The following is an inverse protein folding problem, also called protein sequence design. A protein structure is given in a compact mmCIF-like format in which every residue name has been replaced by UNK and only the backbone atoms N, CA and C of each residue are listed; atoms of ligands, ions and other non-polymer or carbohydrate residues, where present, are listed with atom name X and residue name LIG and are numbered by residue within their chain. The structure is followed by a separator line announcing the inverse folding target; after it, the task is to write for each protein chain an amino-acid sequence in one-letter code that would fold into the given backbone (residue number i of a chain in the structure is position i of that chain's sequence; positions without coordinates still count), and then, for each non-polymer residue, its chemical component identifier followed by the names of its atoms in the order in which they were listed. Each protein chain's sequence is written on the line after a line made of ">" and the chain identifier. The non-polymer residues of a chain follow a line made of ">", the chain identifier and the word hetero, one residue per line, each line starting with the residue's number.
data_IF_876070689328
#
_entry.id   IF_876070689328
#
_cell.length_a   1.000
_cell.length_b   1.000
_cell.length_c   1.000
_cell.angle_alpha   90.00
_cell.angle_beta   90.00
_cell.angle_gamma   90.00
#
_symmetry.space_group_name_H-M   'P 1'
#
loop_
_entity.id
_entity.type
_entity.pdbx_description
1 polymer ?
#
# COMPACT_ATOMS: atom_id res chain seq x y z
N UNK A 1 -26.68 -6.47 -1.27
CA UNK A 1 -25.36 -6.13 -1.23
C UNK A 1 -24.52 -7.17 -0.53
N UNK A 2 -23.13 -7.97 -1.78
CA UNK A 2 -22.55 -9.16 -0.82
C UNK A 2 -21.54 -8.23 0.37
N UNK A 3 -21.85 -8.50 1.18
CA UNK A 3 -20.61 -7.78 2.75
C UNK A 3 -19.81 -8.99 3.12
N UNK A 4 -20.17 -10.18 2.74
CA UNK A 4 -19.07 -11.18 3.41
C UNK A 4 -17.70 -11.19 3.41
N UNK A 5 -17.47 -10.68 2.22
CA UNK A 5 -15.89 -10.27 1.53
C UNK A 5 -15.22 -9.59 2.72
N UNK A 6 -16.06 -8.39 2.75
CA UNK A 6 -15.54 -6.79 3.92
C UNK A 6 -15.38 -7.87 5.31
N UNK A 7 -16.69 -8.10 6.18
CA UNK A 7 -16.52 -8.70 6.95
C UNK A 7 -15.48 -9.28 7.43
N UNK A 8 -14.84 -10.03 6.18
CA UNK A 8 -13.54 -11.15 6.41
C UNK A 8 -12.19 -10.06 6.56
N UNK A 9 -12.25 -8.87 5.71
CA UNK A 9 -11.20 -8.13 5.92
C UNK A 9 -11.41 -7.45 6.65
N UNK A 10 -12.21 -7.05 7.91
CA UNK A 10 -12.43 -6.24 9.16
C UNK A 10 -12.05 -7.49 9.87
N UNK A 11 -12.63 -8.75 10.01
CA UNK A 11 -12.05 -9.52 11.08
C UNK A 11 -10.76 -9.99 11.25
N UNK A 12 -10.09 -9.72 10.06
CA UNK A 12 -8.17 -9.94 9.65
C UNK A 12 -7.88 -8.56 10.34
N UNK A 13 -8.14 -7.56 10.52
CA UNK A 13 -7.60 -6.00 10.47
C UNK A 13 -8.18 -6.15 12.07
N UNK A 14 -9.06 -6.53 12.82
CA UNK A 14 -9.67 -6.40 14.20
C UNK A 14 -8.41 -7.56 14.88
N UNK A 15 -8.10 -8.89 14.24
CA UNK A 15 -7.44 -9.36 15.23
C UNK A 15 -6.18 -9.58 14.89
N UNK A 16 -5.49 -8.83 13.94
CA UNK A 16 -3.98 -7.63 13.66
C UNK A 16 -4.14 -6.83 14.81
N UNK A 17 -4.73 -5.94 15.31
CA UNK A 17 -5.09 -5.11 16.32
C UNK A 17 -4.71 -5.98 17.58
N UNK A 18 -5.27 -6.82 17.74
CA UNK A 18 -5.06 -7.84 18.80
C UNK A 18 -5.38 -6.71 20.45
N UNK A 19 -6.33 -6.05 20.04
CA UNK A 19 -7.36 -4.69 21.27
C UNK A 19 -7.98 -5.46 22.05
N UNK A 20 -8.79 -7.03 22.12
CA UNK A 20 -9.52 -7.68 22.48
C UNK A 20 -9.08 -8.94 22.11
N UNK A 21 -9.39 -10.20 23.38
CA UNK A 21 -9.27 -11.41 22.73
C UNK A 21 -9.57 -12.26 21.79
N UNK A 22 -9.09 -13.08 20.91
CA UNK A 22 -9.58 -13.42 20.35
C UNK A 22 -10.32 -14.56 20.13
N UNK A 23 -11.59 -14.14 20.66
CA UNK A 23 -12.62 -15.25 20.91
C UNK A 23 -13.71 -15.13 20.29
N UNK A 24 -13.68 -14.39 18.90
CA UNK A 24 -14.77 -14.49 17.99
C UNK A 24 -14.64 -15.00 16.82
N UNK A 25 -15.90 -14.78 16.12
CA UNK A 25 -15.54 -15.69 14.50
C UNK A 25 -16.30 -14.55 13.45
N UNK A 26 -17.20 -13.83 14.60
CA UNK A 26 -18.33 -12.81 13.30
C UNK A 26 -17.93 -11.20 14.30
N UNK A 27 -18.40 -10.03 13.58
CA UNK A 27 -18.31 -8.94 14.32
C UNK A 27 -19.36 -8.52 15.40
N UNK A 28 -20.54 -9.19 15.01
CA UNK A 28 -21.19 -8.95 16.25
C UNK A 28 -20.78 -9.74 17.57
N UNK A 29 -20.22 -10.67 17.72
CA UNK A 29 -19.17 -11.08 18.73
C UNK A 29 -18.26 -10.30 19.23
N UNK A 30 -17.68 -10.09 18.58
CA UNK A 30 -16.28 -9.00 18.96
C UNK A 30 -16.91 -8.13 20.22
N UNK A 31 -15.79 -7.68 20.77
CA UNK A 31 -16.22 -6.84 22.29
C UNK A 31 -16.27 -5.24 21.27
N UNK A 32 -16.87 -4.82 20.89
CA UNK A 32 -16.77 -3.49 20.22
C UNK A 32 -16.46 -2.11 21.61
N UNK A 33 -16.90 -2.40 22.46
CA UNK A 33 -16.92 -1.52 23.54
C UNK A 33 -15.58 -1.38 24.03
N UNK A 34 -14.58 -2.36 24.52
CA UNK A 34 -13.03 -3.35 24.64
C UNK A 34 -12.38 -2.78 23.74
N UNK A 35 -12.72 -2.84 22.15
CA UNK A 35 -11.84 -2.79 21.14
C UNK A 35 -11.74 -0.94 21.07
N UNK A 36 -12.84 -0.35 21.32
CA UNK A 36 -13.12 1.06 21.01
C UNK A 36 -12.22 1.50 22.03
N UNK A 37 -12.39 1.17 23.42
CA UNK A 37 -11.10 2.01 24.62
C UNK A 37 -9.54 2.15 24.16
N UNK A 38 -9.52 0.60 23.46
CA UNK A 38 -8.42 0.35 22.98
C UNK A 38 -7.57 1.56 21.99
N UNK A 39 -8.81 1.17 21.06
CA UNK A 39 -8.27 2.11 19.66
C UNK A 39 -8.18 3.56 20.13
N UNK A 40 -9.09 4.39 20.83
CA UNK A 40 -8.88 5.53 21.27
C UNK A 40 -7.95 5.71 21.69
N UNK A 41 -7.36 5.14 22.92
CA UNK A 41 -5.88 5.39 23.29
C UNK A 41 -4.84 5.39 22.78
N UNK A 42 -4.93 4.08 21.48
CA UNK A 42 -3.62 4.45 20.40
C UNK A 42 -3.66 5.72 19.58
N UNK A 43 -4.82 5.79 19.18
CA UNK A 43 -4.88 7.80 18.48
C UNK A 43 -4.55 8.29 19.83
N UNK A 44 -4.85 8.58 20.73
CA UNK A 44 -4.28 9.41 21.41
C UNK A 44 -3.21 9.53 21.80
N UNK A 45 -2.17 8.39 22.11
CA UNK A 45 -1.02 7.79 22.24
C UNK A 45 0.08 8.32 20.72
N UNK A 46 -0.62 8.99 19.56
CA UNK A 46 0.07 8.99 18.44
C UNK A 46 0.03 10.57 18.44
N UNK A 47 -0.91 10.91 19.11
CA UNK A 47 -1.03 12.50 19.07
C UNK A 47 0.15 13.38 20.27
N UNK A 48 0.59 12.58 21.03
CA UNK A 48 1.06 12.63 22.56
C UNK A 48 2.87 12.89 21.88
N UNK A 49 3.27 11.53 21.15
CA UNK A 49 4.77 11.59 20.87
C UNK A 49 5.03 13.12 20.04
N UNK A 50 3.93 13.77 19.02
CA UNK A 50 3.90 15.20 18.37
C UNK A 50 4.10 16.22 19.33
N UNK A 51 4.54 15.85 20.45
CA UNK A 51 4.72 17.19 21.53
C UNK A 51 5.14 16.08 22.89
N UNK A 52 6.22 16.08 23.08
CA UNK A 52 7.40 15.82 23.91
C UNK A 52 8.08 17.12 24.43
N UNK A 53 7.00 17.63 24.99
CA UNK A 53 7.31 18.55 26.49
C UNK A 53 5.84 19.14 27.31
N UNK A 54 5.67 18.43 28.31
CA UNK A 54 4.82 18.64 29.41
C UNK A 54 3.87 17.72 30.23
N UNK A 55 4.30 17.24 31.45
CA UNK A 55 4.05 16.87 32.85
C UNK A 55 2.92 15.46 32.58
N UNK A 56 3.15 14.83 33.56
CA UNK A 56 2.78 13.77 34.41
C UNK A 56 1.50 14.26 34.79
N UNK A 57 0.71 13.86 34.80
CA UNK A 57 -1.20 14.07 36.20
C UNK A 57 -1.86 15.19 35.12
N UNK A 58 -2.44 14.85 34.04
CA UNK A 58 -3.53 15.36 33.16
C UNK A 58 -3.97 14.06 33.39
N UNK A 59 -5.63 14.27 34.17
CA UNK A 59 -6.83 13.89 34.02
C UNK A 59 -6.51 12.71 32.79
N UNK A 60 -7.05 11.54 32.22
CA UNK A 60 -7.35 10.71 31.36
C UNK A 60 -8.43 11.31 31.02
N UNK A 61 -8.70 11.99 29.89
CA UNK A 61 -9.78 12.55 29.16
C UNK A 61 -10.47 11.42 28.90
N UNK A 62 -11.84 11.63 29.16
CA UNK A 62 -13.18 10.20 29.43
C UNK A 62 -13.10 10.11 28.28
N UNK A 63 -12.85 8.50 27.95
CA UNK A 63 -13.23 7.64 26.74
C UNK A 63 -14.52 8.03 26.38
N UNK A 64 -15.18 8.89 24.76
CA UNK A 64 -16.18 9.19 24.58
C UNK A 64 -16.74 7.69 24.07
N UNK A 65 -17.83 8.13 23.89
CA UNK A 65 -19.08 6.92 23.55
C UNK A 65 -18.48 6.76 22.30
N UNK A 66 -18.70 5.31 21.54
CA UNK A 66 -18.78 5.03 19.83
C UNK A 66 -19.82 6.55 19.04
N UNK A 67 -20.56 6.20 19.57
CA UNK A 67 -21.83 6.78 18.83
C UNK A 67 -21.43 8.54 18.91
N UNK A 68 -20.61 8.87 20.00
CA UNK A 68 -20.79 10.36 19.93
C UNK A 68 -18.92 10.62 19.16
N UNK A 69 -18.39 9.65 18.97
CA UNK A 69 -17.16 9.33 18.99
C UNK A 69 -17.49 9.71 16.99
N UNK A 70 -18.81 8.65 16.34
CA UNK A 70 -18.79 8.50 15.12
C UNK A 70 -19.90 9.96 15.11
N UNK A 71 -20.35 10.36 15.68
CA UNK A 71 -21.24 11.87 15.56
C UNK A 71 -20.48 12.73 15.25
N UNK A 72 -19.10 12.94 15.95
CA UNK A 72 -18.37 14.12 16.02
C UNK A 72 -17.48 13.76 14.70
N UNK A 73 -17.09 12.52 13.84
CA UNK A 73 -16.21 12.41 12.52
C UNK A 73 -16.78 12.26 11.55
N UNK A 74 -17.92 11.83 11.72
CA UNK A 74 -19.17 11.37 10.78
C UNK A 74 -20.04 11.58 10.69
N UNK A 75 -20.67 13.20 10.85
CA UNK A 75 -21.83 13.63 11.02
C UNK A 75 -22.77 12.74 9.68
N UNK A 76 -22.55 12.72 8.90
CA UNK A 76 -23.32 12.12 7.87
C UNK A 76 -23.94 10.54 7.55
N UNK A 77 -22.96 10.15 8.89
CA UNK A 77 -23.85 8.39 8.63
C UNK A 77 -24.60 8.64 9.61
N UNK A 78 -25.05 9.67 10.60
CA UNK A 78 -25.87 9.78 11.93
C UNK A 78 -27.01 10.30 11.02
N UNK A 79 -27.20 10.76 10.25
CA UNK A 79 -28.48 11.43 9.48
C UNK A 79 -30.06 10.95 10.05
N UNK A 80 -30.44 11.52 11.51
CA UNK A 80 -31.51 11.10 12.47
C UNK A 80 -32.71 10.51 11.22
N UNK A 81 -32.79 9.89 10.54
CA UNK A 81 -33.75 9.33 9.34
C UNK A 81 -35.32 9.16 10.60
N UNK A 82 -36.46 9.55 10.97
CA UNK A 82 -37.46 9.85 11.34
C UNK A 82 -37.25 9.13 12.72
N UNK A 83 -36.68 9.78 13.12
CA UNK A 83 -36.79 9.36 14.96
C UNK A 83 -36.34 8.37 15.70
N UNK A 84 -36.16 7.18 14.90
CA UNK A 84 -36.14 5.78 15.53
C UNK A 84 -34.04 6.16 15.36
N UNK A 85 -33.59 5.46 16.43
CA UNK A 85 -32.27 5.61 16.05
C UNK A 85 -31.66 3.87 15.52
N UNK A 86 -31.26 3.73 14.73
CA UNK A 86 -31.00 2.62 14.43
C UNK A 86 -29.97 1.72 15.11
N UNK A 87 -29.88 0.43 15.33
CA UNK A 87 -28.92 -0.26 15.96
C UNK A 87 -27.76 -0.09 15.10
N UNK A 88 -26.09 0.35 15.91
CA UNK A 88 -25.36 0.21 15.85
C UNK A 88 -24.49 -0.90 14.63
N UNK A 89 -24.72 -1.23 13.58
CA UNK A 89 -24.05 -1.91 12.94
C UNK A 89 -22.80 -2.10 12.71
N UNK A 90 -22.00 -3.42 13.25
CA UNK A 90 -20.63 -3.57 13.90
C UNK A 90 -19.95 -3.46 12.39
N UNK A 91 -20.50 -3.71 11.24
CA UNK A 91 -19.94 -3.72 10.06
C UNK A 91 -19.03 -1.96 9.88
N UNK A 92 -20.23 -0.88 9.60
CA UNK A 92 -20.34 0.14 9.56
C UNK A 92 -19.16 0.91 10.92
N UNK A 93 -19.64 0.44 11.98
CA UNK A 93 -19.27 1.12 12.63
C UNK A 93 -17.27 0.63 12.73
N UNK A 94 -16.69 -0.85 12.66
CA UNK A 94 -15.49 -1.60 12.46
C UNK A 94 -14.70 -0.43 10.84
N UNK A 95 -15.54 -0.30 9.84
CA UNK A 95 -15.25 0.39 9.09
C UNK A 95 -14.76 1.90 8.88
N UNK A 96 -15.84 2.23 9.88
CA UNK A 96 -15.40 4.03 10.03
C UNK A 96 -14.22 4.07 10.88
N UNK A 97 -13.87 2.79 12.15
CA UNK A 97 -13.05 3.33 12.95
C UNK A 97 -11.43 2.62 12.07
N UNK A 98 -11.90 2.13 10.83
CA UNK A 98 -10.45 1.52 10.11
C UNK A 98 -10.26 2.83 8.84
N UNK A 99 -11.34 3.57 8.31
CA UNK A 99 -11.16 4.52 7.88
C UNK A 99 -10.83 5.63 8.58
N UNK A 100 -11.17 5.91 9.77
CA UNK A 100 -10.84 6.75 10.50
C UNK A 100 -9.16 6.81 11.05
N UNK A 101 -8.87 6.04 11.33
CA UNK A 101 -7.21 6.13 11.64
C UNK A 101 -6.14 5.43 10.54
N UNK A 102 -6.78 5.05 9.49
CA UNK A 102 -5.64 5.25 8.57
C UNK A 102 -5.71 6.44 7.25
N UNK A 103 -7.09 7.24 7.47
CA UNK A 103 -7.42 8.34 6.52
C UNK A 103 -7.75 9.86 7.01
N UNK A 104 -8.65 9.95 7.91
CA UNK A 104 -8.90 11.19 8.73
C UNK A 104 -7.95 11.36 9.60
N UNK A 105 -7.18 10.55 10.59
CA UNK A 105 -6.13 10.43 11.52
C UNK A 105 -4.93 9.80 11.03
N UNK A 106 -4.25 9.67 9.99
CA UNK A 106 -3.34 8.61 9.61
C UNK A 106 -2.45 8.75 10.77
N UNK A 107 -2.34 7.05 11.37
CA UNK A 107 -1.19 7.11 12.28
C UNK A 107 0.14 5.73 11.81
N UNK A 108 0.81 5.90 11.97
CA UNK A 108 2.13 5.07 11.90
C UNK A 108 1.50 3.79 12.02
N UNK A 109 1.41 3.59 13.58
CA UNK A 109 0.46 2.29 14.15
C UNK A 109 -0.67 1.41 13.25
N UNK A 110 -1.80 2.28 12.72
CA UNK A 110 -2.69 1.66 11.98
C UNK A 110 -1.98 1.55 10.64
N UNK A 111 -1.19 1.84 9.92
CA UNK A 111 -0.80 1.62 8.63
C UNK A 111 0.21 0.71 8.50
N UNK A 112 0.78 0.32 10.12
CA UNK A 112 1.84 -1.20 9.43
C UNK A 112 0.91 -2.03 10.20
N UNK A 113 0.10 -1.90 10.95
CA UNK A 113 -0.93 -3.06 10.99
C UNK A 113 -2.02 -3.50 9.46
N UNK A 114 -2.29 -2.56 8.96
CA UNK A 114 -2.53 -2.77 7.56
C UNK A 114 -1.71 -3.15 6.54
N UNK A 115 -0.27 -2.73 6.49
CA UNK A 115 0.84 -3.21 6.05
C UNK A 115 1.01 -5.04 6.06
N UNK A 116 1.05 -5.29 7.72
CA UNK A 116 1.16 -6.73 7.97
C UNK A 116 -0.06 -7.50 7.64
N UNK A 117 -1.02 -6.97 6.82
CA UNK A 117 -2.13 -8.10 6.78
C UNK A 117 -1.43 -8.71 5.20
N UNK A 118 -2.22 -10.07 5.18
CA UNK A 118 -2.30 -10.85 3.55
C UNK A 118 -2.42 -10.00 2.48
N UNK A 119 -2.21 -9.65 1.58
CA UNK A 119 -1.93 -9.17 0.29
C UNK A 119 -3.62 -8.45 -0.02
N UNK A 120 -4.16 -9.62 -0.44
CA UNK A 120 -5.82 -9.48 -1.01
C UNK A 120 -6.42 -8.48 0.10
N UNK A 121 -5.99 -8.76 1.47
CA UNK A 121 -6.89 -7.95 2.24
C UNK A 121 -6.02 -6.59 2.28
N UNK A 122 -4.64 -6.09 2.13
CA UNK A 122 -4.03 -4.87 1.70
C UNK A 122 -4.81 -4.28 0.35
N UNK A 123 -4.83 -5.56 -0.73
CA UNK A 123 -5.50 -4.34 -1.87
C UNK A 123 -6.96 -4.31 -1.47
N UNK A 124 -7.66 -4.95 -1.05
CA UNK A 124 -9.18 -4.44 -0.83
C UNK A 124 -9.49 -3.46 0.46
N UNK A 125 -8.37 -3.05 0.97
CA UNK A 125 -8.74 -1.81 2.08
C UNK A 125 -7.78 -0.86 1.34
N UNK A 126 -6.83 -0.79 0.43
CA UNK A 126 -6.35 0.57 -0.68
C UNK A 126 -7.52 0.62 -1.45
N UNK A 127 -7.99 -0.18 -2.17
CA UNK A 127 -9.19 0.17 -2.95
C UNK A 127 -10.24 0.53 -2.43
N UNK A 128 -10.83 0.35 -1.01
CA UNK A 128 -11.39 1.27 -0.83
C UNK A 128 -11.51 2.33 0.04
N UNK A 129 -10.05 2.78 0.17
CA UNK A 129 -9.26 4.34 0.71
C UNK A 129 -9.30 4.82 -0.22
N UNK A 130 -9.23 4.57 -1.54
CA UNK A 130 -9.13 5.33 -3.12
C UNK A 130 -10.94 5.52 -3.51
N UNK A 131 -11.27 5.06 -3.05
CA UNK A 131 -13.22 5.49 -2.70
C UNK A 131 -13.20 6.41 -1.87
N UNK A 132 -12.86 6.36 -0.89
CA UNK A 132 -13.41 7.14 0.39
C UNK A 132 -12.61 8.76 0.94
N UNK A 133 -11.19 8.61 0.61
CA UNK A 133 -10.15 9.63 1.11
C UNK A 133 -10.87 11.23 0.99
N UNK A 134 -11.77 11.89 0.17
CA UNK A 134 -12.20 13.10 -0.26
C UNK A 134 -13.51 12.86 -0.60
N UNK A 135 -14.71 11.89 0.44
CA UNK A 135 -16.23 11.55 0.08
C UNK A 135 -16.60 12.15 1.48
N UNK A 136 -18.07 12.68 1.74
CA UNK A 136 -19.03 11.92 2.81
C UNK A 136 -19.43 10.75 2.72
N UNK A 137 -18.90 10.05 4.22
CA UNK A 137 -19.35 8.65 4.12
C UNK A 137 -20.67 8.69 4.72
N UNK A 138 -21.96 8.80 3.81
CA UNK A 138 -22.90 8.58 4.12
C UNK A 138 -23.20 6.63 4.31
N UNK A 139 -24.03 6.46 4.65
CA UNK A 139 -24.65 4.85 5.40
C UNK A 139 -24.68 4.01 3.30
N UNK A 140 -25.57 4.44 2.76
CA UNK A 140 -25.59 4.23 1.36
C UNK A 140 -24.32 4.13 0.60
N UNK A 141 -23.41 5.26 0.57
CA UNK A 141 -22.00 5.19 0.04
C UNK A 141 -20.78 4.58 0.95
N UNK A 142 -21.01 4.41 2.02
CA UNK A 142 -20.72 3.16 2.48
C UNK A 142 -20.88 1.53 2.04
N UNK A 143 -21.93 1.23 1.95
CA UNK A 143 -22.58 -0.02 1.51
C UNK A 143 -22.42 -0.53 -0.22
N UNK A 144 -22.28 0.83 -0.96
CA UNK A 144 -21.62 0.70 -2.02
C UNK A 144 -20.48 0.41 -2.42
N UNK A 145 -19.33 0.96 -1.70
CA UNK A 145 -18.48 1.31 -1.61
C UNK A 145 -17.24 -0.51 -1.28
N UNK A 146 -18.28 -0.60 0.21
CA UNK A 146 -18.11 -2.11 0.93
C UNK A 146 -18.39 -3.55 -0.70
N UNK A 147 -19.73 -3.17 -0.98
CA UNK A 147 -19.86 -3.73 -2.08
C UNK A 147 -18.49 -4.09 -3.91
N UNK A 148 -18.33 -3.11 -4.34
CA UNK A 148 -17.19 -2.90 -4.98
C UNK A 148 -16.19 -3.39 -4.48
N UNK A 149 -15.61 -3.22 -3.34
CA UNK A 149 -14.30 -4.25 -3.25
C UNK A 149 -14.78 -5.97 -3.06
N UNK A 150 -15.99 -6.33 -3.18
CA UNK A 150 -16.15 -7.63 -3.00
C UNK A 150 -16.20 -8.13 -4.40
N UNK A 151 -15.93 -7.28 -5.02
CA UNK A 151 -15.79 -8.01 -6.53
C UNK A 151 -14.19 -8.11 -6.87
N UNK A 152 -13.48 -7.50 -6.32
CA UNK A 152 -11.37 -7.44 -6.31
C UNK A 152 -11.46 -8.37 -4.85
N UNK A 153 -11.91 -8.82 -4.02
CA UNK A 153 -11.88 -10.33 -3.10
C UNK A 153 -12.16 -11.48 -3.70
N UNK A 154 -13.33 -11.17 -4.65
CA UNK A 154 -13.44 -12.74 -5.62
C UNK A 154 -12.30 -12.64 -6.91
N UNK A 155 -11.91 -11.88 -7.07
CA UNK A 155 -11.04 -12.06 -8.27
C UNK A 155 -9.48 -12.61 -7.90
N UNK A 156 -9.65 -11.76 -6.82
CA UNK A 156 -8.16 -12.21 -5.57
C UNK A 156 -8.28 -13.99 -5.65
N UNK A 157 -9.44 -14.46 -4.63
CA UNK A 157 -9.66 -15.72 -4.68
C UNK A 157 -9.55 -16.91 -5.42
N UNK A 158 -9.83 -16.03 -6.74
CA UNK A 158 -9.85 -17.13 -8.10
C UNK A 158 -8.65 -17.50 -8.83
N UNK A 159 -8.21 -16.55 -8.60
CA UNK A 159 -6.62 -16.40 -8.94
C UNK A 159 -5.58 -17.32 -8.28
N UNK A 160 -6.15 -17.93 -7.21
CA UNK A 160 -5.02 -18.86 -6.11
C UNK A 160 -5.76 -20.11 -6.12
N UNK A 161 -6.28 -20.31 -7.29
CA UNK A 161 -7.15 -21.71 -7.10
C UNK A 161 -6.96 -22.20 -8.53
N UNK A 162 -6.00 -23.16 -9.30
CA UNK A 162 -6.11 -23.84 -10.52
C UNK A 162 -7.11 -24.37 -11.04
N UNK A 163 -7.93 -24.10 -12.24
CA UNK A 163 -8.63 -24.28 -12.40
C UNK A 163 -9.21 -25.72 -12.82
N UNK A 164 -9.30 -26.87 -12.44
CA UNK A 164 -9.37 -27.90 -13.28
C UNK A 164 -11.12 -27.69 -14.07
N UNK A 165 -10.79 -28.01 -15.15
CA UNK A 165 -12.26 -27.61 -16.24
C UNK A 165 -12.45 -28.68 -16.70
N UNK A 166 -13.97 -29.16 -16.75
CA UNK A 166 -14.24 -29.94 -17.18
C UNK A 166 -14.71 -29.70 -18.80
N UNK A 167 -14.53 -29.97 -19.59
CA UNK A 167 -15.74 -30.56 -20.95
C UNK A 167 -14.59 -30.23 -22.13
N UNK A 168 -14.88 -31.89 -22.81
CA UNK A 168 -15.14 -32.37 -24.60
C UNK A 168 -15.27 -30.91 -25.15
N UNK A 169 -14.56 -31.31 -26.10
CA UNK A 169 -14.81 -32.08 -27.55
C UNK A 169 -14.05 -30.81 -28.77
N UNK A 170 -13.67 -31.63 -29.98
CA UNK A 170 -13.55 -30.85 -31.29
C UNK A 170 -12.24 -30.26 -31.98
N UNK A 171 -10.98 -31.19 -31.94
CA UNK A 171 -10.44 -30.81 -32.69
C UNK A 171 -10.71 -29.84 -34.45
N UNK A 172 -9.97 -29.04 -34.82
CA UNK A 172 -8.60 -29.64 -36.14
C UNK A 172 -7.56 -29.06 -36.23
N UNK A 173 -6.33 -30.30 -36.40
CA UNK A 173 -5.35 -30.36 -37.23
C UNK A 173 -5.00 -29.06 -37.93
N UNK A 174 -3.51 -28.14 -38.36
CA UNK A 174 -2.81 -28.77 -39.24
C UNK A 174 -1.85 -27.95 -38.51
N UNK A 175 -0.90 -29.04 -38.37
CA UNK A 175 0.97 -29.52 -39.17
C UNK A 175 1.61 -28.32 -38.78
N UNK A 176 2.48 -28.25 -38.16
CA UNK A 176 4.26 -28.37 -39.13
C UNK A 176 5.45 -29.06 -38.51
N UNK A 177 6.20 -30.06 -39.18
CA UNK A 177 7.14 -30.68 -38.73
C UNK A 177 8.63 -29.48 -38.22
N UNK A 178 9.16 -29.83 -36.91
CA UNK A 178 10.12 -30.94 -37.19
C UNK A 178 10.77 -31.14 -36.37
N UNK A 179 12.15 -32.10 -36.06
CA UNK A 179 12.78 -33.63 -35.40
C UNK A 179 13.20 -33.19 -34.90
N UNK A 180 13.28 -33.57 -33.20
CA UNK A 180 15.05 -34.27 -32.82
C UNK A 180 15.47 -34.01 -31.10
N UNK A 181 15.06 -35.28 -30.77
CA UNK A 181 16.19 -35.32 -29.95
C UNK A 181 17.30 -36.48 -30.53
N UNK A 182 19.12 -36.24 -30.06
CA UNK A 182 18.80 -37.57 -29.23
C UNK A 182 20.19 -37.25 -28.27
N UNK A 183 20.01 -38.19 -27.37
CA UNK A 183 20.89 -38.66 -26.19
C UNK A 183 22.34 -37.77 -25.54
N UNK A 184 22.41 -38.23 -24.15
CA UNK A 184 23.87 -38.43 -23.84
C UNK A 184 24.96 -39.51 -24.70
N UNK A 185 26.31 -39.35 -24.24
CA UNK A 185 26.67 -39.77 -23.01
C UNK A 185 28.22 -39.39 -22.71
N UNK A 186 28.02 -38.71 -20.97
CA UNK A 186 29.75 -39.09 -20.59
C UNK A 186 31.04 -38.49 -20.40
N UNK A 187 31.94 -38.52 -19.52
CA UNK A 187 33.15 -38.49 -19.00
C UNK A 187 33.87 -36.94 -18.69
N UNK A 188 34.32 -36.88 -17.69
CA UNK A 188 35.23 -37.46 -16.72
C UNK A 188 36.00 -36.52 -15.58
N UNK A 189 35.66 -36.97 -14.56
CA UNK A 189 36.97 -36.58 -13.31
C UNK A 189 37.51 -35.61 -13.31
N UNK A 190 37.84 -35.08 -12.15
CA UNK A 190 39.13 -34.63 -11.21
C UNK A 190 38.73 -34.43 -9.71
N UNK A 191 39.25 -35.74 -9.06
CA UNK A 191 39.66 -35.42 -7.39
C UNK A 191 41.38 -35.37 -7.54
N UNK A 192 41.52 -34.73 -6.13
CA UNK A 192 43.00 -35.65 -5.57
C UNK A 192 42.85 -35.63 -3.93
N UNK A 193 43.30 -37.02 -3.45
CA UNK A 193 43.39 -37.72 -2.51
C UNK A 193 44.36 -37.23 -1.48
N UNK A 194 44.32 -37.78 -0.22
CA UNK A 194 45.30 -37.68 0.42
C UNK A 194 44.85 -39.15 1.38
N UNK A 195 46.07 -39.49 1.93
CA UNK A 195 46.22 -41.05 2.50
C UNK A 195 46.22 -41.38 4.04
N UNK A 196 45.94 -42.58 3.84
CA UNK A 196 46.14 -43.64 5.20
C UNK A 196 45.37 -44.64 4.97
N UNK A 197 45.92 -46.15 5.89
CA UNK A 197 46.09 -47.38 4.69
C UNK A 197 44.84 -48.31 4.85
N UNK A 198 44.55 -49.32 3.73
CA UNK A 198 44.16 -50.60 3.93
C UNK A 198 44.15 -51.41 4.24
N UNK A 199 44.24 -52.04 5.45
CA UNK A 199 44.44 -53.51 5.66
C UNK A 199 42.99 -53.96 5.83
N UNK A 200 42.25 -53.58 4.89
CA UNK A 200 40.71 -54.34 4.72
C UNK A 200 40.70 -55.46 3.53
N UNK A 201 41.79 -55.39 2.71
CA UNK A 201 41.80 -56.26 1.60
C UNK A 201 42.23 -57.84 1.62
N UNK A 202 42.29 -58.26 2.59
CA UNK A 202 42.91 -59.55 2.67
C UNK A 202 41.76 -60.35 2.97
N UNK A 203 40.85 -60.38 4.06
CA UNK A 203 39.64 -60.63 4.36
C UNK A 203 38.62 -60.55 3.38
N UNK A 204 38.15 -60.13 2.52
CA UNK A 204 37.10 -60.50 1.45
C UNK A 204 37.87 -61.38 0.71
N UNK A 205 39.18 -61.46 0.10
CA UNK A 205 39.33 -62.45 -1.09
C UNK A 205 39.74 -63.37 -0.48
N UNK A 206 39.87 -63.59 1.02
CA UNK A 206 39.73 -65.19 1.62
C UNK A 206 38.04 -65.54 1.77
N UNK A 207 37.25 -65.15 1.79
CA UNK A 207 35.91 -65.32 1.81
C UNK A 207 35.15 -65.64 0.54
N UNK A 208 35.72 -65.48 -0.93
CA UNK A 208 35.19 -65.97 -1.92
C UNK A 208 35.41 -67.90 -1.95
N UNK A 209 36.79 -67.98 -1.66
CA UNK A 209 37.19 -69.42 -1.35
C UNK A 209 36.79 -70.37 -0.63
N UNK A 210 35.53 -70.43 -0.28
CA UNK A 210 35.03 -71.01 0.87
C UNK A 210 33.82 -71.44 0.49
N UNK A 211 33.29 -71.63 -0.92
CA UNK A 211 31.93 -71.69 -0.97
C UNK A 211 31.48 -73.09 -1.08
N UNK A 212 31.58 -73.79 0.93
CA UNK A 212 30.92 -74.55 1.19
C UNK A 212 29.77 -74.32 1.47
N UNK A 213 28.64 -75.09 1.12
CA UNK A 213 26.87 -75.42 1.02
C UNK A 213 27.01 -74.79 3.00
N UNK A 214 26.50 -73.66 3.26
CA UNK A 214 26.45 -72.94 4.84
C UNK A 214 24.33 -72.17 4.10
N UNK A 215 23.55 -73.39 4.24
CA UNK A 215 22.10 -72.25 4.37
C UNK A 215 22.77 -71.23 5.73
N UNK A 216 22.48 -70.43 5.50
CA UNK A 216 22.50 -69.21 6.72
C UNK A 216 21.33 -69.86 8.31
N UNK A 217 22.56 -70.39 9.38
CA UNK A 217 21.73 -70.79 10.26
C UNK A 217 20.43 -70.49 10.81
N UNK A 218 19.16 -71.10 10.96
CA UNK A 218 18.11 -70.67 11.10
C UNK A 218 18.13 -69.42 12.32
N UNK A 219 17.86 -68.27 11.97
CA UNK A 219 17.27 -67.36 12.85
C UNK A 219 16.82 -67.70 14.76
N UNK A 220 17.86 -68.26 15.42
CA UNK A 220 17.80 -68.11 16.85
C UNK A 220 16.83 -66.77 17.35
N UNK A 221 16.15 -66.87 18.01
CA UNK A 221 15.54 -65.45 18.62
C UNK A 221 16.05 -64.31 18.76
N UNK A 222 17.79 -64.64 19.63
CA UNK A 222 18.69 -63.71 20.06
C UNK A 222 19.55 -63.22 18.93
N UNK A 223 19.65 -64.00 17.35
CA UNK A 223 20.12 -63.51 16.76
C UNK A 223 19.25 -62.57 16.09
N UNK A 224 17.95 -62.44 15.44
CA UNK A 224 16.81 -61.51 15.21
C UNK A 224 16.72 -60.37 15.70
N UNK A 225 17.27 -60.61 17.49
CA UNK A 225 16.87 -59.38 18.17
C UNK A 225 18.53 -58.73 17.81
N UNK A 226 19.45 -59.52 18.08
CA UNK A 226 20.48 -58.41 17.70
C UNK A 226 20.61 -57.78 16.64
N UNK A 227 19.94 -58.27 15.59
CA UNK A 227 19.99 -57.73 14.10
C UNK A 227 18.66 -56.75 14.27
N UNK A 228 17.78 -56.62 14.52
CA UNK A 228 16.97 -55.57 14.76
C UNK A 228 17.51 -54.23 15.88
N UNK A 229 18.27 -54.70 16.80
CA UNK A 229 19.00 -53.86 17.91
C UNK A 229 20.01 -53.09 17.23
N UNK A 230 20.94 -53.72 15.80
CA UNK A 230 21.50 -53.13 15.07
C UNK A 230 21.60 -52.41 13.62
N UNK A 231 19.87 -52.50 13.43
CA UNK A 231 18.94 -51.81 12.42
C UNK A 231 18.71 -50.49 13.30
N UNK A 232 17.93 -50.51 14.24
CA UNK A 232 17.18 -49.22 15.14
C UNK A 232 19.21 -48.78 15.71
N UNK A 233 20.04 -49.09 15.50
CA UNK A 233 21.27 -48.22 16.41
C UNK A 233 21.54 -47.79 15.25
N UNK A 234 21.85 -48.27 13.84
CA UNK A 234 21.75 -47.77 12.67
C UNK A 234 20.70 -46.21 11.76
N UNK A 235 19.49 -46.40 12.66
CA UNK A 235 18.68 -45.58 11.85
C UNK A 235 18.66 -44.30 13.21
N UNK A 236 18.94 -44.53 14.35
CA UNK A 236 19.54 -43.34 15.37
C UNK A 236 20.18 -42.36 15.17
N UNK A 237 21.59 -43.63 14.78
CA UNK A 237 23.35 -43.03 14.01
C UNK A 237 22.80 -41.83 12.96
N UNK A 238 22.05 -42.48 12.03
CA UNK A 238 21.11 -41.59 10.88
C UNK A 238 20.59 -40.16 11.20
N UNK A 239 19.88 -40.31 12.14
CA UNK A 239 18.99 -39.72 12.88
C UNK A 239 19.91 -38.32 13.78
N UNK A 240 20.28 -38.63 14.39
CA UNK A 240 21.89 -37.98 15.15
C UNK A 240 22.87 -36.83 14.01
N UNK A 241 23.24 -37.64 12.83
CA UNK A 241 23.70 -37.18 12.02
C UNK A 241 23.04 -35.97 11.63
N UNK A 242 20.93 -35.80 10.88
CA UNK A 242 20.37 -34.84 10.05
C UNK A 242 20.52 -34.37 11.48
N UNK A 243 20.27 -34.22 12.66
CA UNK A 243 20.24 -33.27 13.99
C UNK A 243 21.25 -32.14 13.78
N UNK A 244 22.32 -32.96 13.93
CA UNK A 244 23.70 -32.25 13.95
C UNK A 244 24.01 -31.62 12.35
N UNK A 245 23.70 -31.68 11.44
CA UNK A 245 23.83 -31.04 10.37
C UNK A 245 22.82 -30.04 10.41
N UNK A 246 21.63 -30.15 10.77
CA UNK A 246 20.46 -29.11 11.27
C UNK A 246 21.13 -27.79 11.86
N UNK A 247 21.63 -28.40 13.46
CA UNK A 247 22.64 -27.78 14.63
C UNK A 247 22.94 -26.73 13.73
N UNK A 248 23.91 -27.42 12.77
CA UNK A 248 25.20 -26.29 12.45
C UNK A 248 24.36 -25.35 11.38
N UNK A 249 23.79 -25.72 10.52
CA UNK A 249 23.20 -24.80 9.85
C UNK A 249 22.69 -23.61 10.67
N UNK A 250 21.47 -23.84 11.74
CA UNK A 250 20.94 -23.19 12.52
C UNK A 250 22.15 -22.31 12.90
N UNK A 251 22.71 -22.61 13.70
CA UNK A 251 23.84 -21.73 14.14
C UNK A 251 24.84 -21.09 13.18
N UNK A 252 24.99 -21.54 11.74
CA UNK A 252 25.56 -20.25 10.84
C UNK A 252 24.19 -19.31 10.48
N UNK A 253 23.18 -19.47 10.61
CA UNK A 253 22.19 -18.55 10.02
C UNK A 253 21.88 -17.47 11.50
N UNK A 254 22.05 -18.26 12.89
CA UNK A 254 22.50 -17.42 14.04
C UNK A 254 23.10 -16.33 13.76
N UNK A 255 24.37 -16.92 13.48
CA UNK A 255 25.81 -16.14 13.56
C UNK A 255 25.51 -14.82 12.50
N UNK A 256 24.69 -15.26 11.76
CA UNK A 256 24.78 -14.14 10.57
C UNK A 256 23.61 -13.56 10.48
N UNK A 257 22.67 -13.61 11.45
CA UNK A 257 21.62 -12.64 11.81
C UNK A 257 22.07 -11.47 13.08
N UNK A 258 22.98 -12.32 14.07
CA UNK A 258 23.57 -11.20 14.94
C UNK A 258 24.79 -10.27 14.25
N UNK A 259 25.32 -10.68 13.28
CA UNK A 259 26.40 -9.70 12.68
C UNK A 259 25.15 -8.61 12.14
N UNK A 260 24.43 -9.28 11.62
CA UNK A 260 23.64 -8.33 10.81
C UNK A 260 22.38 -7.13 11.65
N UNK A 261 22.30 -7.57 13.10
CA UNK A 261 21.88 -6.70 13.51
C UNK A 261 22.71 -5.90 14.37
N UNK A 262 24.23 -6.19 14.47
CA UNK A 262 24.92 -5.29 14.94
C UNK A 262 25.61 -4.34 13.88
N UNK A 263 25.21 -4.41 12.51
CA UNK A 263 25.51 -3.83 11.39
C UNK A 263 24.56 -2.80 11.34
N UNK A 264 23.07 -3.10 11.76
CA UNK A 264 21.80 -2.11 12.07
C UNK A 264 22.35 -1.24 12.82
N UNK A 265 22.35 -2.09 14.12
CA UNK A 265 22.78 -1.38 15.26
C UNK A 265 23.45 -0.36 15.15
N UNK A 266 24.87 -0.53 14.64
CA UNK A 266 25.87 0.70 14.08
C UNK A 266 25.22 1.70 13.11
N UNK A 267 24.49 1.73 12.07
CA UNK A 267 24.03 2.36 11.61
C UNK A 267 23.40 3.02 12.06
N UNK A 268 21.95 2.62 13.02
CA UNK A 268 20.92 3.34 13.64
C UNK A 268 21.50 4.46 14.45
N UNK A 269 22.68 3.67 15.36
CA UNK A 269 23.73 4.81 16.29
C UNK A 269 24.24 6.31 15.44
N UNK A 270 24.39 6.21 14.47
CA UNK A 270 25.11 6.90 13.36
C UNK A 270 24.18 7.79 12.72
N UNK A 271 22.91 6.97 12.31
CA UNK A 271 21.51 8.29 11.54
C UNK A 271 21.20 9.11 12.95
N UNK A 272 20.83 8.44 14.40
CA UNK A 272 20.43 8.95 15.53
C UNK A 272 21.67 10.46 15.89
N UNK A 273 22.94 10.13 15.57
CA UNK A 273 24.34 11.04 15.93
C UNK A 273 24.25 12.45 14.89
N UNK A 274 23.77 11.55 13.76
CA UNK A 274 23.88 12.83 12.43
C UNK A 274 22.23 13.29 12.94
N UNK A 275 21.32 12.70 12.81
CA UNK A 275 19.87 13.70 13.82
C UNK A 275 19.90 14.58 14.81
N UNK A 276 20.80 14.32 15.85
CA UNK A 276 21.50 14.92 16.60
C UNK A 276 22.04 16.52 16.89
N UNK A 277 22.71 16.05 15.66
CA UNK A 277 23.95 16.71 15.32
C UNK A 277 23.30 18.19 14.23
N UNK A 278 22.77 17.47 13.56
CA UNK A 278 21.43 18.66 12.85
C UNK A 278 20.56 19.40 13.52
N UNK A 279 20.25 18.68 14.07
CA UNK A 279 18.53 19.36 15.49
C UNK A 279 19.80 20.07 16.54
N UNK A 280 21.11 19.75 16.63
CA UNK A 280 21.89 20.93 17.38
C UNK A 280 22.42 21.81 16.62
N UNK A 281 22.83 21.90 15.31
CA UNK A 281 22.54 23.09 14.16
C UNK A 281 21.84 23.73 14.43
N UNK A 282 20.55 23.53 13.84
CA UNK A 282 19.09 24.11 13.92
C UNK A 282 18.79 24.81 15.34
N UNK A 283 19.16 24.27 16.47
CA UNK A 283 19.22 24.97 17.88
C UNK A 283 20.50 25.90 17.97
N UNK A 284 21.29 25.63 17.52
CA UNK A 284 22.40 26.75 17.88
C UNK A 284 22.52 27.96 16.91
N UNK A 285 21.44 28.24 15.82
CA UNK A 285 20.84 28.75 14.94
C UNK A 285 19.39 29.93 15.81
N UNK A 286 20.04 30.57 16.72
CA UNK A 286 19.45 31.84 17.32
C UNK A 286 20.04 33.08 16.49
N UNK A 287 19.64 33.74 16.36
CA UNK A 287 19.59 35.25 14.95
C UNK A 287 20.72 36.00 14.90
N UNK A 288 21.73 35.44 14.89
CA UNK A 288 22.91 36.46 14.36
C UNK A 288 22.98 36.24 13.25
N UNK A 289 22.57 37.34 12.11
CA UNK A 289 22.75 37.71 10.64
C UNK A 289 23.72 37.10 10.17
N UNK A 290 23.42 36.76 8.68
CA UNK A 290 24.47 36.56 7.77
C UNK A 290 24.43 34.57 7.79
N UNK A 291 24.13 34.48 6.51
CA UNK A 291 24.13 33.11 5.68
C UNK A 291 23.11 31.97 5.85
N UNK A 292 21.89 32.69 5.75
CA UNK A 292 21.08 31.72 4.63
C UNK A 292 19.72 31.80 4.33
N UNK A 293 19.66 33.97 4.38
CA UNK A 293 18.37 34.20 4.10
C UNK A 293 18.22 34.74 2.78
N UNK A 294 18.91 34.24 2.13
CA UNK A 294 18.73 34.91 0.39
C UNK A 294 17.62 34.21 -0.72
N UNK A 295 16.71 33.30 -0.46
CA UNK A 295 15.48 33.01 -1.08
C UNK A 295 14.26 32.79 -0.37
N UNK A 296 13.81 33.96 0.64
CA UNK A 296 12.63 34.16 0.62
C UNK A 296 12.81 35.90 -0.10
N UNK A 297 12.97 36.56 0.49
CA UNK A 297 13.22 37.66 0.48
C UNK A 297 13.13 38.34 -1.41
N UNK A 298 14.06 38.04 -2.55
CA UNK A 298 14.15 37.83 -3.65
C UNK A 298 13.03 37.51 -4.27
N UNK A 299 12.46 36.37 -4.17
CA UNK A 299 10.77 35.83 -4.69
C UNK A 299 9.89 36.58 -3.92
N UNK A 300 9.33 37.11 -2.89
CA UNK A 300 8.45 38.44 -1.93
C UNK A 300 8.97 39.79 -3.42
N UNK A 301 9.66 39.87 -2.96
CA UNK A 301 10.40 41.32 -4.09
C UNK A 301 10.05 41.08 -5.91
N UNK A 302 10.14 39.94 -5.70
CA UNK A 302 9.66 39.51 -7.60
C UNK A 302 8.17 39.43 -7.19
N UNK A 303 7.47 39.05 -6.77
CA UNK A 303 6.58 38.66 -6.33
C UNK A 303 5.55 39.88 -6.41
N UNK A 304 5.85 40.82 -5.45
CA UNK A 304 5.53 41.94 -5.26
C UNK A 304 6.11 43.14 -7.23
N UNK A 305 7.00 42.84 -7.74
CA UNK A 305 7.20 43.70 -8.69
C UNK A 305 6.31 42.94 -10.07
N UNK A 306 5.96 41.64 -10.25
CA UNK A 306 5.27 40.77 -10.55
C UNK A 306 3.75 41.67 -10.98
N UNK A 307 3.00 41.93 -9.82
CA UNK A 307 1.70 42.14 -9.21
C UNK A 307 2.18 43.90 -9.68
N UNK A 308 2.69 44.48 -9.11
CA UNK A 308 3.15 46.05 -9.97
C UNK A 308 2.87 46.30 -11.45
N UNK A 309 3.90 45.71 -12.20
CA UNK A 309 3.68 44.93 -13.17
C UNK A 309 2.28 44.73 -14.34
N UNK A 310 1.20 43.28 -13.53
CA UNK A 310 0.14 43.38 -13.81
C UNK A 310 -0.57 44.56 -13.35
N UNK A 311 -0.83 44.85 -12.52
CA UNK A 311 -1.53 46.13 -12.41
C UNK A 311 -1.43 47.34 -13.54
N UNK A 312 -0.19 47.92 -14.05
CA UNK A 312 0.05 48.44 -14.99
C UNK A 312 -0.32 48.16 -16.12
N UNK A 313 -0.46 46.64 -16.70
CA UNK A 313 -0.67 46.41 -18.27
C UNK A 313 -2.11 46.36 -18.11
N UNK A 314 -3.18 45.72 -16.96
CA UNK A 314 -4.43 46.01 -16.45
C UNK A 314 -5.02 47.51 -16.63
N UNK A 315 -4.35 48.68 -16.15
CA UNK A 315 -4.50 49.86 -16.63
C UNK A 315 -4.43 50.11 -18.07
N UNK A 316 -3.44 49.91 -18.68
CA UNK A 316 -3.12 50.36 -20.00
C UNK A 316 -4.01 49.54 -20.89
N UNK A 317 -4.50 48.21 -20.51
CA UNK A 317 -5.43 47.33 -21.64
C UNK A 317 -7.07 48.65 -21.21
N UNK A 318 -7.31 48.84 -20.11
CA UNK A 318 -8.65 49.61 -19.39
C UNK A 318 -8.02 50.94 -20.71
N UNK A 319 -7.41 51.54 -20.62
CA UNK A 319 -7.18 52.57 -21.37
C UNK A 319 -7.10 52.68 -23.06
N UNK A 320 -6.83 51.66 -23.47
CA UNK A 320 -6.75 51.38 -25.03
C UNK A 320 -8.24 50.87 -25.29
N UNK A 321 -9.16 49.98 -24.56
CA UNK A 321 -10.36 49.63 -24.33
C UNK A 321 -11.26 50.86 -24.80
N UNK A 322 -11.51 51.71 -23.56
CA UNK A 322 -11.81 52.71 -23.39
C UNK A 322 -11.60 53.96 -25.04
N UNK A 323 -10.38 53.97 -25.54
CA UNK A 323 -9.68 54.48 -26.74
C UNK A 323 -10.22 53.79 -27.97
N UNK A 324 -10.64 52.24 -28.24
CA UNK A 324 -10.78 51.59 -29.10
C UNK A 324 -12.88 51.88 -29.13
N UNK A 325 -13.31 51.79 -27.79
CA UNK A 325 -14.65 52.52 -27.57
C UNK A 325 -15.07 53.71 -28.60
N UNK A 326 -14.07 54.87 -28.28
CA UNK A 326 -14.10 56.05 -28.29
C UNK A 326 -14.18 55.77 -29.70
N UNK A 327 -13.19 55.54 -30.77
CA UNK A 327 -12.77 55.38 -32.14
C UNK A 327 -13.86 54.78 -32.79
N UNK A 328 -14.67 53.68 -32.06
CA UNK A 328 -15.72 52.64 -32.79
C UNK A 328 -17.03 53.90 -32.89
N UNK A 329 -17.27 54.89 -31.76
CA UNK A 329 -18.22 56.00 -31.96
C UNK A 329 -18.33 56.94 -33.12
N UNK A 330 -16.70 57.30 -33.29
CA UNK A 330 -16.65 58.14 -34.29
C UNK A 330 -16.77 57.65 -35.54
N UNK A 331 -16.02 56.53 -35.69
CA UNK A 331 -16.35 55.85 -36.81
C UNK A 331 -18.03 55.65 -37.19
N UNK A 332 -18.62 55.36 -36.28
CA UNK A 332 -20.04 54.87 -36.89
C UNK A 332 -20.61 56.20 -36.63
N UNK A 333 -20.71 57.78 -36.28
CA UNK A 333 -20.88 58.66 -36.80
C UNK A 333 -20.59 59.15 -38.30
N UNK A 334 -19.17 58.72 -38.05
CA UNK A 334 -18.78 59.53 -39.67
C UNK A 334 -19.51 58.61 -40.68
N UNK A 335 -19.46 57.57 -41.07
CA UNK A 335 -20.52 56.78 -41.40
C UNK A 335 -21.59 56.83 -42.08
N UNK A 336 -22.64 57.22 -40.50
CA UNK A 336 -23.85 58.01 -40.46
C UNK A 336 -23.92 59.51 -41.64
N UNK A 337 -22.86 60.30 -41.13
CA UNK A 337 -22.81 61.25 -41.62
C UNK A 337 -22.36 60.69 -43.68
N UNK A 338 -21.48 60.55 -43.78
CA UNK A 338 -21.28 59.51 -45.11
C UNK A 338 -22.24 59.40 -45.92
N UNK A 339 -23.18 58.42 -45.32
CA UNK A 339 -24.81 58.18 -45.60
C UNK A 339 -25.53 59.07 -45.79
N UNK A 340 -25.48 60.30 -45.39
CA UNK A 340 -26.22 61.41 -45.48
C UNK A 340 -26.20 62.09 -46.62
N UNK A 341 -24.61 62.61 -46.37
CA UNK A 341 -24.22 63.01 -47.38
C UNK A 341 -24.37 62.50 -48.91
N UNK A 342 -24.28 60.88 -48.70
CA UNK A 342 -24.52 60.51 -50.33
C UNK A 342 -25.08 60.10 -50.52
N UNK A 343 -26.55 60.27 -49.28
CA UNK A 343 -27.97 60.35 -49.81
C UNK A 343 -28.40 61.95 -50.69
N UNK A 344 -28.38 62.66 -49.65
CA UNK A 344 -28.11 64.40 -50.24
C UNK A 344 -27.93 64.42 -51.36
N UNK A 345 -26.65 64.43 -51.48
CA UNK A 345 -26.12 64.29 -53.22
C UNK A 345 -26.79 63.79 -53.89
N UNK A 346 -27.27 62.34 -53.89
CA UNK A 346 -28.27 61.68 -54.76
C UNK A 346 -29.47 62.06 -55.35
N UNK A 347 -30.02 62.59 -53.86
CA UNK A 347 -31.60 63.13 -54.45
C UNK A 347 -31.19 64.61 -55.14
N UNK A 348 -29.96 65.51 -54.68
CA UNK A 348 -29.86 66.54 -56.09
C UNK A 348 -29.82 66.25 -57.10
N UNK A 349 -28.51 65.25 -57.55
CA UNK A 349 -28.84 64.64 -59.01
C UNK A 349 -29.78 64.36 -59.57
N UNK A 350 -30.43 63.68 -58.57
CA UNK A 350 -32.51 63.16 -59.08
C UNK A 350 -32.95 64.54 -59.93
N UNK A 351 -33.23 65.00 -58.65
CA UNK A 351 -33.70 66.35 -58.98
C UNK A 351 -33.44 67.22 -60.12
N UNK A 352 -31.77 67.18 -60.25
CA UNK A 352 -31.34 67.92 -61.47
C UNK A 352 -31.66 67.46 -62.45
N UNK A 353 -31.48 66.14 -62.78
CA UNK A 353 -32.06 64.96 -63.92
C UNK A 353 -33.66 65.16 -64.33
N UNK A 354 -34.39 65.03 -63.12
CA UNK A 354 -35.55 65.22 -63.39
C UNK A 354 -36.28 67.05 -64.27
N UNK A 355 -35.06 67.48 -63.62
CA UNK A 355 -35.40 68.98 -64.46
C UNK A 355 -34.83 69.00 -66.21
N UNK A 356 -33.90 68.54 -66.36
CA UNK A 356 -33.41 68.34 -67.42
C UNK A 356 -34.20 67.41 -68.28
N UNK A 357 -34.79 66.56 -67.86
CA UNK A 357 -35.92 65.61 -68.82
C UNK A 357 -37.30 66.75 -68.72
N UNK A 358 -37.34 67.88 -68.13
CA UNK A 358 -38.51 68.01 -68.32
C UNK A 358 -38.52 69.69 -69.54
N UNK A 359 -37.83 69.88 -69.98
CA UNK A 359 -37.42 71.12 -71.39
C UNK A 359 -37.35 69.47 -72.42
#
# INVERSE_FOLDING_TARGET
>A
MDTRSWRKVLLQWIGKCQFIEPNYISLEQSDLDSFFSVFIRKIQETQSDKGKKELQDQPTKPIPLVQEFLAHNYPEFIVHQDGKEQPLDCLYVYTLLLHYSCVKKPSLFFHNICNSLPELTQTCIASFFGETVDRLLTREYLSQSIANVAIIYQQGTQTSVSPCLPSSSLSPDPRSDDAQCPSTPSSSSSQPSSSTPQLHNHRERLRLQMSGSEMPPPSTPKTELLEQRTKELRGIRAQLEVVRYEKTVLEEQQLEKDELIKVLSKEKMMAKMELERLKNVKLNEEPHDNESHIMPYEFEHMKGSLLKEIGLKENLIAEITDKLHDLRVEKSELLEKLNLAGTHRLLEYTDRVRLLESV
#
